data_IF_629829824961
#
_entry.id   IF_629829824961
#
_cell.length_a   1.000
_cell.length_b   1.000
_cell.length_c   1.000
_cell.angle_alpha   90.00
_cell.angle_beta   90.00
_cell.angle_gamma   90.00
#
_symmetry.space_group_name_H-M   'P 1'
#
loop_
_entity.id
_entity.type
_entity.pdbx_description
1 polymer ?
#
# COMPACT_ATOMS: atom_id res chain seq x y z
N UNK A 1 -29.81 -53.11 10.80
CA UNK A 1 -29.70 -52.63 12.42
C UNK A 1 -29.70 -50.95 12.32
N UNK A 2 -30.88 -50.60 11.91
CA UNK A 2 -31.84 -49.88 13.29
C UNK A 2 -30.71 -48.97 13.96
N UNK A 3 -31.05 -47.58 14.08
CA UNK A 3 -32.46 -46.50 14.85
C UNK A 3 -31.98 -45.26 14.15
N UNK A 4 -32.65 -44.28 13.57
CA UNK A 4 -33.57 -43.46 13.74
C UNK A 4 -33.76 -43.13 15.43
N UNK A 5 -34.13 -41.59 15.06
CA UNK A 5 -35.08 -40.30 15.77
C UNK A 5 -34.40 -38.87 15.29
N UNK A 6 -34.86 -37.87 15.28
CA UNK A 6 -36.34 -37.48 15.01
C UNK A 6 -36.17 -36.39 16.23
N UNK A 7 -35.99 -34.91 15.91
CA UNK A 7 -36.74 -33.81 16.75
C UNK A 7 -36.31 -32.68 18.09
N UNK A 8 -36.36 -31.87 17.31
CA UNK A 8 -37.90 -30.70 18.18
C UNK A 8 -37.32 -29.35 17.99
N UNK A 9 -38.48 -28.50 17.65
CA UNK A 9 -38.85 -27.70 17.58
C UNK A 9 -38.93 -27.20 18.84
N UNK A 10 -38.91 -25.86 18.97
CA UNK A 10 -39.79 -24.69 19.89
C UNK A 10 -40.08 -23.57 19.09
N UNK A 11 -41.71 -23.26 19.20
CA UNK A 11 -42.35 -22.51 18.85
C UNK A 11 -42.78 -20.97 19.91
N UNK A 12 -42.72 -19.70 19.18
CA UNK A 12 -43.59 -18.73 19.65
C UNK A 12 -43.88 -18.58 21.18
N UNK A 13 -43.35 -16.95 21.71
CA UNK A 13 -44.09 -17.02 23.01
C UNK A 13 -44.75 -15.45 22.73
N UNK A 14 -45.86 -15.68 22.50
CA UNK A 14 -47.00 -14.33 22.01
C UNK A 14 -47.17 -13.72 23.81
N UNK A 15 -47.41 -12.62 24.24
CA UNK A 15 -48.20 -11.97 25.21
C UNK A 15 -47.69 -10.62 24.90
N UNK A 16 -48.51 -9.43 24.36
CA UNK A 16 -49.77 -8.51 25.31
C UNK A 16 -49.37 -7.23 25.58
N UNK A 17 -50.09 -6.56 24.67
CA UNK A 17 -50.94 -5.16 25.62
C UNK A 17 -50.45 -4.39 26.53
N UNK A 18 -50.10 -3.14 26.32
CA UNK A 18 -50.98 -2.21 27.15
C UNK A 18 -50.65 -0.49 26.58
N UNK A 19 -51.81 -0.16 25.81
CA UNK A 19 -51.89 1.58 25.61
C UNK A 19 -52.08 2.43 26.89
N UNK A 20 -51.73 3.35 27.15
CA UNK A 20 -52.78 4.53 27.40
C UNK A 20 -51.86 6.26 27.21
N UNK A 21 -52.61 6.86 26.75
CA UNK A 21 -52.60 7.92 26.60
C UNK A 21 -52.81 8.91 27.96
N UNK A 22 -52.52 10.04 28.17
CA UNK A 22 -52.78 10.83 29.48
C UNK A 22 -52.75 11.97 29.17
N UNK A 23 -53.62 12.41 28.98
CA UNK A 23 -53.73 14.53 28.92
C UNK A 23 -53.27 15.53 29.46
N UNK A 24 -53.01 16.31 29.38
CA UNK A 24 -52.25 17.26 29.84
C UNK A 24 -53.68 17.82 30.98
N UNK A 25 -53.18 18.49 32.49
CA UNK A 25 -53.57 19.95 31.82
C UNK A 25 -52.61 20.95 32.33
N UNK A 26 -52.70 22.46 31.93
CA UNK A 26 -52.06 23.29 32.23
C UNK A 26 -52.21 24.21 32.73
N UNK A 27 -51.28 24.73 33.85
CA UNK A 27 -51.28 26.74 34.10
C UNK A 27 -50.44 26.46 35.35
N UNK A 28 -49.62 27.52 34.73
CA UNK A 28 -49.22 28.73 35.58
C UNK A 28 -48.21 30.16 35.24
N UNK A 29 -48.69 30.43 34.74
CA UNK A 29 -47.89 31.71 34.08
C UNK A 29 -47.30 32.08 35.76
N UNK A 30 -46.25 32.84 35.72
CA UNK A 30 -45.35 33.42 36.49
C UNK A 30 -44.10 34.46 35.72
N UNK A 31 -43.88 35.86 36.08
CA UNK A 31 -43.43 37.00 35.08
C UNK A 31 -42.15 36.70 36.48
N UNK A 32 -41.10 36.75 35.42
CA UNK A 32 -39.46 36.88 36.60
C UNK A 32 -38.72 36.68 35.06
N UNK A 33 -37.59 38.03 35.12
CA UNK A 33 -36.16 38.37 34.57
C UNK A 33 -36.02 38.00 33.71
N UNK A 34 -35.42 38.88 32.85
CA UNK A 34 -34.91 38.51 31.10
C UNK A 34 -33.19 38.46 31.51
N UNK A 35 -32.84 37.61 31.69
CA UNK A 35 -31.34 36.39 31.44
C UNK A 35 -30.59 37.37 30.25
N UNK A 36 -29.81 37.75 30.71
CA UNK A 36 -28.97 38.42 29.41
C UNK A 36 -29.15 37.14 28.83
N UNK A 37 -29.04 37.06 27.45
CA UNK A 37 -28.41 36.09 25.97
C UNK A 37 -27.10 36.10 26.44
N UNK A 38 -26.56 34.95 26.55
CA UNK A 38 -25.49 34.47 26.13
C UNK A 38 -25.69 34.60 25.15
N UNK A 39 -24.79 35.07 24.47
CA UNK A 39 -24.24 35.11 22.75
C UNK A 39 -23.52 33.38 22.66
N UNK A 40 -24.30 32.92 21.86
CA UNK A 40 -23.38 31.20 21.54
C UNK A 40 -22.02 32.00 20.90
N UNK A 41 -20.74 31.83 21.37
CA UNK A 41 -19.47 32.34 20.80
C UNK A 41 -19.92 31.98 19.03
N UNK A 42 -19.69 32.42 18.24
CA UNK A 42 -20.03 32.06 16.65
C UNK A 42 -19.10 30.94 16.91
N UNK A 43 -19.51 30.01 16.05
CA UNK A 43 -19.02 28.58 15.29
C UNK A 43 -17.64 28.63 15.34
N UNK A 44 -17.29 27.94 16.14
CA UNK A 44 -15.77 27.02 14.93
C UNK A 44 -15.95 26.96 13.85
N UNK A 45 -15.74 28.08 12.70
CA UNK A 45 -15.39 27.88 11.92
C UNK A 45 -14.50 26.57 11.24
N UNK A 46 -15.12 25.82 11.31
CA UNK A 46 -14.24 24.14 10.93
C UNK A 46 -13.34 25.08 9.34
N UNK A 47 -12.14 24.38 8.97
CA UNK A 47 -11.47 24.68 8.11
C UNK A 47 -12.26 25.15 7.29
N UNK A 48 -12.29 26.01 6.13
CA UNK A 48 -12.88 26.51 4.85
C UNK A 48 -12.66 25.22 4.30
N UNK A 49 -13.57 24.24 3.96
CA UNK A 49 -14.05 23.33 3.03
C UNK A 49 -12.91 23.70 1.62
N UNK A 50 -13.42 24.89 1.01
CA UNK A 50 -12.38 25.06 -0.20
C UNK A 50 -11.35 25.22 -0.03
N UNK A 51 -10.41 25.29 0.60
CA UNK A 51 -8.94 25.44 1.25
C UNK A 51 -9.03 24.33 1.33
N UNK A 52 -9.50 23.19 2.11
CA UNK A 52 -8.93 21.63 2.09
C UNK A 52 -8.83 21.11 0.70
N UNK A 53 -10.35 21.50 0.31
CA UNK A 53 -10.85 20.92 -1.62
C UNK A 53 -9.04 21.59 -2.33
N UNK A 54 -8.84 22.81 -2.38
CA UNK A 54 -8.07 23.30 -3.07
C UNK A 54 -6.64 22.74 -2.81
N UNK A 55 -6.19 22.65 -1.63
CA UNK A 55 -5.05 21.58 -1.22
C UNK A 55 -5.02 20.29 -1.76
N UNK A 56 -5.81 19.78 -1.45
CA UNK A 56 -6.29 18.04 -2.18
C UNK A 56 -6.17 18.50 -3.86
N UNK A 57 -6.58 19.16 -4.12
CA UNK A 57 -6.34 18.96 -5.62
C UNK A 57 -4.89 19.58 -5.58
N UNK A 58 -4.29 20.54 -5.57
CA UNK A 58 -2.80 20.73 -5.68
C UNK A 58 -1.82 19.40 -5.34
N UNK A 59 -2.29 18.47 -4.45
CA UNK A 59 -1.55 17.67 -3.95
C UNK A 59 -1.63 15.90 -5.40
N UNK A 60 -3.05 16.56 -5.48
CA UNK A 60 -3.62 15.45 -6.91
C UNK A 60 -3.15 15.85 -7.87
N UNK A 61 -2.48 17.44 -8.53
CA UNK A 61 -2.27 17.60 -10.00
C UNK A 61 -0.62 17.05 -9.88
N UNK A 62 0.30 16.65 -8.93
CA UNK A 62 1.34 16.26 -9.26
C UNK A 62 1.68 14.49 -9.33
N UNK A 63 2.28 14.29 -10.25
CA UNK A 63 2.13 12.71 -10.12
C UNK A 63 4.18 12.49 -10.11
N UNK A 64 4.03 11.63 -9.29
CA UNK A 64 5.76 10.94 -9.16
C UNK A 64 5.85 9.80 -9.50
N UNK A 65 7.52 9.34 -10.34
CA UNK A 65 7.60 8.63 -11.05
C UNK A 65 8.60 8.27 -9.77
N UNK A 66 8.69 6.06 -10.05
CA UNK A 66 9.46 6.18 -9.04
C UNK A 66 10.90 4.87 -10.12
N UNK A 67 10.92 5.28 -11.09
CA UNK A 67 11.36 4.45 -12.13
C UNK A 67 13.00 4.28 -11.62
N UNK A 68 13.17 5.74 -11.14
CA UNK A 68 14.41 5.90 -10.30
C UNK A 68 14.70 4.65 -9.83
N UNK A 69 14.62 5.11 -8.79
CA UNK A 69 14.34 3.35 -7.37
C UNK A 69 14.20 2.27 -7.84
N UNK A 70 13.60 1.80 -8.73
CA UNK A 70 13.43 0.68 -9.66
C UNK A 70 14.72 0.39 -9.88
N UNK A 71 15.38 0.92 -10.48
CA UNK A 71 16.67 1.00 -11.53
C UNK A 71 17.87 0.99 -10.48
N UNK A 72 17.72 1.81 -9.49
CA UNK A 72 18.87 1.50 -8.24
C UNK A 72 19.19 0.59 -7.61
N UNK A 73 17.48 -0.09 -7.38
CA UNK A 73 17.42 -1.36 -6.68
C UNK A 73 18.13 -2.90 -7.35
N UNK A 74 17.69 -2.82 -9.16
CA UNK A 74 18.10 -3.50 -9.57
C UNK A 74 19.42 -3.31 -9.61
N UNK A 75 20.29 -2.41 -9.96
CA UNK A 75 21.61 -2.11 -9.63
C UNK A 75 22.68 -2.63 -8.79
N UNK A 76 22.06 -2.44 -7.46
CA UNK A 76 22.24 -3.18 -6.34
C UNK A 76 22.59 -4.24 -6.54
N UNK A 77 21.69 -5.05 -6.71
CA UNK A 77 21.65 -6.28 -6.84
C UNK A 77 22.17 -6.84 -7.76
N UNK A 78 22.19 -6.50 -8.95
CA UNK A 78 23.06 -6.77 -10.16
C UNK A 78 24.39 -6.94 -10.51
N UNK A 79 24.33 -5.69 -9.85
CA UNK A 79 26.24 -5.10 -11.23
C UNK A 79 26.60 -3.96 -10.12
N UNK A 80 26.06 -4.04 -8.81
CA UNK A 80 27.23 -2.74 -7.94
C UNK A 80 28.35 -3.54 -7.64
N UNK A 81 28.17 -4.83 -7.18
CA UNK A 81 28.78 -5.85 -6.15
C UNK A 81 29.05 -7.25 -6.74
N UNK A 82 28.69 -7.39 -8.31
CA UNK A 82 28.79 -8.34 -8.71
C UNK A 82 30.30 -8.82 -8.79
N UNK A 83 31.06 -7.95 -9.02
CA UNK A 83 33.16 -8.12 -8.91
C UNK A 83 33.62 -8.37 -7.89
N UNK A 84 32.93 -8.18 -6.78
CA UNK A 84 33.34 -8.45 -5.07
C UNK A 84 33.48 -10.26 -4.94
N UNK A 85 34.41 -10.65 -4.36
CA UNK A 85 34.49 -11.56 -3.75
C UNK A 85 33.31 -11.97 -3.11
N UNK A 86 33.07 -13.67 -2.95
CA UNK A 86 31.82 -14.07 -2.36
C UNK A 86 31.91 -13.57 -0.83
N UNK A 87 32.81 -13.69 0.01
CA UNK A 87 32.64 -12.81 1.31
C UNK A 87 32.51 -11.29 1.74
N UNK A 88 33.22 -10.54 0.76
CA UNK A 88 33.04 -9.39 0.42
C UNK A 88 31.13 -8.93 0.00
N UNK A 89 30.95 -9.77 -0.76
CA UNK A 89 29.21 -9.78 -0.78
C UNK A 89 28.50 -10.40 0.20
N UNK A 90 28.65 -10.72 0.83
CA UNK A 90 28.00 -11.18 2.20
C UNK A 90 28.00 -10.49 2.56
N UNK A 91 29.11 -9.57 3.12
CA UNK A 91 29.26 -8.23 3.73
C UNK A 91 28.49 -6.92 3.73
N UNK A 92 28.34 -7.16 2.14
CA UNK A 92 27.30 -6.27 1.91
C UNK A 92 25.66 -6.67 1.64
N UNK A 93 25.57 -7.83 1.65
CA UNK A 93 23.93 -8.42 1.88
C UNK A 93 23.18 -7.71 2.67
N UNK A 94 23.11 -7.39 4.21
CA UNK A 94 22.85 -7.08 4.91
C UNK A 94 22.31 -5.29 4.13
N UNK A 95 23.52 -4.31 4.22
CA UNK A 95 23.25 -3.51 3.62
C UNK A 95 22.73 -3.23 2.57
N UNK A 96 22.11 -4.14 1.35
CA UNK A 96 22.00 -3.86 0.06
C UNK A 96 19.77 -4.41 0.61
N UNK A 97 20.14 -5.01 1.54
CA UNK A 97 18.56 -5.77 1.95
C UNK A 97 17.87 -4.62 2.67
N UNK A 98 18.80 -3.98 3.51
CA UNK A 98 18.32 -2.82 4.11
C UNK A 98 17.70 -1.60 3.44
N UNK A 99 18.60 -1.16 2.39
CA UNK A 99 18.16 -0.35 1.64
C UNK A 99 17.24 -0.49 0.92
N UNK A 100 16.79 -1.77 -0.08
CA UNK A 100 15.72 -2.21 -0.68
C UNK A 100 14.61 -2.31 0.33
N UNK A 101 14.41 -2.26 1.51
CA UNK A 101 13.65 -2.10 2.58
C UNK A 101 13.08 -0.83 2.47
N UNK A 102 14.17 0.01 3.04
CA UNK A 102 14.12 1.39 3.20
C UNK A 102 13.36 1.90 1.13
N UNK A 103 14.28 1.67 0.25
CA UNK A 103 13.10 2.10 -0.60
C UNK A 103 11.97 2.31 -1.17
N UNK A 104 11.48 0.45 -0.75
CA UNK A 104 10.08 0.36 -0.65
C UNK A 104 9.27 1.14 0.64
N UNK A 105 9.20 1.07 1.71
CA UNK A 105 9.14 1.71 2.37
C UNK A 105 8.63 3.67 2.15
N UNK A 106 9.55 4.04 1.28
CA UNK A 106 9.61 5.26 1.29
C UNK A 106 8.58 5.29 -0.05
N UNK A 107 8.58 4.78 -0.86
CA UNK A 107 7.62 4.50 -2.06
C UNK A 107 6.35 4.28 -1.38
N UNK A 108 6.05 3.60 -0.81
CA UNK A 108 4.89 4.11 0.23
C UNK A 108 3.95 4.97 0.82
N UNK A 109 5.25 5.86 1.58
CA UNK A 109 5.24 6.65 1.91
C UNK A 109 4.60 7.70 1.10
N UNK A 110 5.09 7.77 -0.22
CA UNK A 110 4.69 9.00 -0.89
C UNK A 110 3.47 8.65 -1.87
N UNK A 111 2.89 7.46 -1.71
CA UNK A 111 2.08 6.83 -2.18
C UNK A 111 0.41 6.89 -1.52
N UNK A 112 0.66 7.58 -0.48
CA UNK A 112 -1.01 8.29 0.43
C UNK A 112 -2.27 8.36 -0.16
N UNK A 113 -3.17 8.08 0.65
CA UNK A 113 -4.76 8.12 0.17
C UNK A 113 -5.05 9.49 -0.53
N UNK A 114 -4.11 10.51 -0.57
CA UNK A 114 -5.22 11.78 -0.60
C UNK A 114 -4.21 12.44 -1.91
N UNK A 115 -3.03 11.65 -2.90
CA UNK A 115 -2.37 11.35 -3.85
C UNK A 115 -2.95 11.27 -5.03
N UNK A 116 -2.31 11.61 -5.91
CA UNK A 116 -3.02 11.54 -7.56
C UNK A 116 -3.34 9.77 -7.44
N UNK A 117 -4.20 9.78 -8.35
CA UNK A 117 -4.56 7.83 -8.89
C UNK A 117 -3.00 7.56 -9.56
N UNK A 118 -2.56 8.05 -10.48
CA UNK A 118 -1.29 8.18 -11.33
C UNK A 118 -0.02 7.64 -9.91
N UNK A 119 0.06 8.30 -9.36
CA UNK A 119 1.28 8.06 -8.14
C UNK A 119 0.70 7.01 -7.43
N UNK A 120 -0.04 6.42 -6.98
CA UNK A 120 -0.86 5.37 -6.31
C UNK A 120 -0.22 4.04 -7.74
N UNK A 121 -0.60 3.95 -8.79
CA UNK A 121 -0.32 3.60 -9.85
C UNK A 121 1.20 2.94 -10.30
N UNK A 122 1.57 4.47 -10.56
CA UNK A 122 3.17 4.01 -11.00
C UNK A 122 3.81 3.78 -8.92
N UNK A 123 3.55 3.93 -8.46
CA UNK A 123 4.11 3.49 -6.81
C UNK A 123 3.69 1.78 -6.82
N UNK A 124 2.77 1.87 -7.30
CA UNK A 124 2.37 -0.14 -7.47
C UNK A 124 3.34 -1.53 -8.26
N UNK A 125 3.31 -0.62 -9.60
CA UNK A 125 3.98 -0.83 -10.91
C UNK A 125 5.34 -0.97 -10.50
N UNK A 126 5.96 0.42 -9.36
CA UNK A 126 7.40 0.01 -9.15
C UNK A 126 7.80 -1.19 -8.02
N UNK A 127 7.03 -0.92 -6.82
CA UNK A 127 6.80 -1.75 -6.06
C UNK A 127 6.97 -3.43 -6.96
N UNK A 128 5.87 -3.77 -7.85
CA UNK A 128 6.18 -5.38 -8.99
C UNK A 128 7.81 -4.88 -9.35
N UNK A 129 7.85 -4.11 -10.07
CA UNK A 129 9.07 -4.64 -10.45
C UNK A 129 10.56 -4.76 -9.70
N UNK A 130 10.54 -4.11 -8.75
CA UNK A 130 11.60 -4.46 -7.39
C UNK A 130 11.45 -5.74 -7.14
N UNK A 131 9.77 -6.09 -6.70
CA UNK A 131 9.61 -7.47 -6.06
C UNK A 131 10.14 -8.73 -7.28
N UNK A 132 9.71 -8.27 -8.38
CA UNK A 132 10.35 -8.87 -9.65
C UNK A 132 11.98 -9.43 -9.34
N UNK A 133 12.52 -8.16 -9.26
CA UNK A 133 14.32 -7.99 -9.24
C UNK A 133 15.02 -8.57 -8.27
N UNK A 134 13.92 -8.87 -7.12
CA UNK A 134 14.46 -9.60 -5.59
C UNK A 134 13.98 -11.16 -6.09
N UNK A 135 12.90 -11.56 -6.73
CA UNK A 135 12.43 -12.84 -7.29
C UNK A 135 13.34 -13.29 -7.69
N UNK A 136 13.69 -12.77 -9.14
CA UNK A 136 14.78 -13.18 -10.35
C UNK A 136 15.84 -12.52 -10.25
N UNK A 137 16.32 -12.40 -9.07
CA UNK A 137 17.89 -11.91 -9.08
C UNK A 137 19.07 -13.03 -9.01
N UNK A 138 19.64 -13.12 -10.16
CA UNK A 138 20.30 -14.30 -10.48
C UNK A 138 21.90 -14.24 -10.17
N UNK A 139 22.73 -14.70 -9.24
CA UNK A 139 23.94 -14.96 -8.96
C UNK A 139 24.64 -15.55 -7.90
N UNK A 140 25.47 -15.15 -7.27
CA UNK A 140 26.06 -16.14 -6.27
C UNK A 140 25.64 -16.07 -4.93
N UNK A 141 26.02 -14.76 -4.29
CA UNK A 141 26.21 -14.57 -2.38
C UNK A 141 25.33 -13.83 -2.66
N UNK A 142 25.33 -12.67 -3.03
CA UNK A 142 24.54 -11.54 -2.61
C UNK A 142 23.31 -11.35 -3.39
N UNK A 143 23.11 -11.77 -4.39
CA UNK A 143 21.33 -12.10 -4.67
C UNK A 143 20.50 -12.81 -4.04
N UNK A 144 21.38 -14.10 -3.90
CA UNK A 144 20.38 -15.20 -3.26
C UNK A 144 20.70 -14.71 -2.35
N UNK A 145 21.23 -14.39 -0.89
CA UNK A 145 21.28 -14.11 0.44
C UNK A 145 19.85 -12.91 0.66
N UNK A 146 20.28 -11.90 -0.42
CA UNK A 146 19.00 -11.09 -0.30
C UNK A 146 17.63 -11.60 -0.47
N UNK A 147 17.68 -12.71 -1.72
CA UNK A 147 16.49 -12.97 -1.80
C UNK A 147 15.64 -13.77 -0.32
N UNK A 148 16.88 -14.26 -0.10
CA UNK A 148 16.39 -15.39 1.32
C UNK A 148 15.85 -14.63 2.38
N UNK A 149 16.39 -13.53 2.44
CA UNK A 149 16.08 -12.45 3.76
C UNK A 149 14.59 -12.26 3.20
N UNK A 150 14.02 -12.32 2.04
CA UNK A 150 12.35 -11.73 1.60
C UNK A 150 11.83 -13.01 1.59
N UNK A 151 11.69 -14.23 1.60
CA UNK A 151 11.23 -15.27 2.51
C UNK A 151 10.38 -14.86 3.71
N UNK A 152 11.23 -14.44 4.55
CA UNK A 152 10.58 -13.81 5.66
C UNK A 152 10.39 -12.59 5.83
N UNK A 153 10.36 -11.65 5.11
CA UNK A 153 10.15 -10.15 5.44
C UNK A 153 8.98 -9.87 4.50
N UNK A 154 7.96 -9.48 5.18
CA UNK A 154 6.89 -8.54 4.71
C UNK A 154 6.41 -7.04 3.89
N UNK A 155 7.52 -6.89 3.59
CA UNK A 155 7.84 -5.71 3.61
C UNK A 155 6.68 -4.59 2.33
N UNK A 156 7.94 -5.77 1.60
CA UNK A 156 7.04 -5.29 0.22
C UNK A 156 5.83 -5.59 -0.01
N UNK A 157 4.71 -6.66 0.52
CA UNK A 157 3.46 -6.64 0.46
C UNK A 157 2.82 -5.87 1.64
N UNK A 158 3.37 -5.44 2.50
CA UNK A 158 2.90 -4.57 3.52
C UNK A 158 2.54 -2.88 2.97
N UNK A 159 3.42 -2.69 2.36
CA UNK A 159 3.97 -1.59 1.33
C UNK A 159 2.73 -1.17 -0.15
N UNK A 160 2.68 -2.87 -0.91
CA UNK A 160 1.99 -2.88 -1.47
C UNK A 160 0.53 -2.85 -1.41
N UNK A 161 -0.26 -3.32 -0.05
CA UNK A 161 -1.44 -3.50 0.81
C UNK A 161 -1.56 -1.85 1.44
N UNK A 162 -0.55 -1.01 1.72
CA UNK A 162 -0.74 0.03 2.31
C UNK A 162 -0.91 1.10 1.03
N UNK A 163 -0.72 0.60 -0.27
CA UNK A 163 -1.09 1.68 -1.46
C UNK A 163 -2.62 1.47 -1.96
N UNK A 164 -2.84 -0.03 -1.80
CA UNK A 164 -4.02 -0.43 -2.29
C UNK A 164 -5.25 0.33 -1.62
N UNK A 165 -5.12 0.06 -0.24
CA UNK A 165 -5.94 0.70 0.57
C UNK A 165 -6.42 2.27 0.31
N UNK A 166 -5.32 2.82 -0.01
CA UNK A 166 -5.65 4.56 -0.61
C UNK A 166 -6.18 4.01 -1.87
N UNK A 167 -6.24 3.02 -2.97
CA UNK A 167 -6.72 3.24 -4.34
C UNK A 167 -8.42 3.18 -4.20
N UNK A 168 -9.07 3.91 -4.82
CA UNK A 168 -10.43 3.81 -5.17
C UNK A 168 -11.47 2.92 -5.54
N UNK A 169 -12.27 2.52 -5.24
CA UNK A 169 -12.79 0.59 -6.14
C UNK A 169 -12.91 1.28 -7.66
N UNK A 170 -13.01 2.48 -7.91
CA UNK A 170 -12.55 2.41 -9.96
C UNK A 170 -11.23 2.46 -10.41
N UNK A 171 -10.52 2.97 -9.47
CA UNK A 171 -9.44 2.68 -9.92
C UNK A 171 -8.78 1.41 -10.15
N UNK A 172 -9.54 0.84 -8.95
CA UNK A 172 -9.26 -0.82 -9.15
C UNK A 172 -9.73 -1.60 -10.10
N UNK A 173 -10.65 -1.07 -10.50
CA UNK A 173 -11.56 -1.85 -11.39
C UNK A 173 -10.58 -1.39 -12.77
N UNK A 174 -10.20 0.09 -13.17
CA UNK A 174 -9.19 0.56 -13.99
C UNK A 174 -8.05 -0.82 -14.45
N UNK A 175 -7.19 -0.91 -13.16
CA UNK A 175 -6.19 -2.11 -13.38
C UNK A 175 -6.28 -3.39 -13.52
N UNK A 176 -7.86 -3.83 -12.86
CA UNK A 176 -7.72 -4.97 -13.32
C UNK A 176 -8.16 -5.33 -14.58
N UNK A 177 -9.25 -4.26 -15.32
CA UNK A 177 -9.57 -4.73 -16.43
C UNK A 177 -8.31 -4.71 -17.83
N UNK A 178 -7.17 -4.29 -17.57
CA UNK A 178 -6.03 -4.22 -18.15
C UNK A 178 -5.40 -5.52 -17.76
N UNK A 179 -6.60 -6.30 -18.04
CA UNK A 179 -5.38 -7.97 -18.09
C UNK A 179 -4.65 -8.70 -19.26
N UNK A 180 -3.97 -8.00 -19.82
CA UNK A 180 -3.29 -7.91 -20.69
C UNK A 180 -1.99 -8.03 -20.49
N UNK A 181 -1.02 -8.81 -20.99
CA UNK A 181 -0.06 -9.34 -20.56
C UNK A 181 1.22 -8.39 -20.12
N UNK A 182 0.75 -6.95 -20.84
CA UNK A 182 1.97 -5.62 -20.57
C UNK A 182 0.82 -5.06 -19.13
N UNK A 183 -0.82 -5.22 -19.08
CA UNK A 183 -1.04 -4.39 -17.86
C UNK A 183 -0.36 -4.93 -16.68
N UNK A 184 -1.31 -4.06 -15.83
CA UNK A 184 -0.40 -3.83 -14.02
C UNK A 184 -1.09 -5.30 -13.35
N UNK A 185 -2.35 -5.72 -13.95
CA UNK A 185 -2.91 -6.81 -12.86
C UNK A 185 -2.20 -7.80 -13.50
N UNK A 186 -2.18 -7.92 -14.71
CA UNK A 186 -1.49 -9.30 -14.99
C UNK A 186 -0.21 -9.64 -14.66
N UNK A 187 0.93 -8.35 -14.97
CA UNK A 187 2.16 -8.51 -14.02
C UNK A 187 2.22 -8.83 -12.51
N UNK A 188 0.96 -8.86 -11.99
CA UNK A 188 0.88 -8.56 -10.07
C UNK A 188 0.81 -9.94 -10.30
N UNK A 189 -0.09 -10.74 -10.70
CA UNK A 189 -0.48 -12.20 -11.18
C UNK A 189 0.69 -12.79 -11.45
N UNK A 190 1.50 -12.37 -12.20
CA UNK A 190 2.63 -13.31 -12.64
C UNK A 190 3.54 -13.18 -11.21
N UNK A 191 4.44 -12.05 -10.46
CA UNK A 191 4.93 -11.80 -9.74
C UNK A 191 4.45 -13.05 -8.55
N UNK A 192 3.00 -13.33 -8.57
CA UNK A 192 2.62 -14.00 -7.61
C UNK A 192 2.73 -15.35 -7.70
N UNK A 193 2.71 -16.21 -8.95
CA UNK A 193 3.73 -17.14 -9.28
C UNK A 193 4.94 -17.70 -9.30
N UNK A 194 5.68 -16.31 -9.53
CA UNK A 194 7.07 -16.53 -10.05
C UNK A 194 7.49 -16.43 -8.24
N UNK A 195 7.10 -15.95 -7.27
CA UNK A 195 7.52 -15.47 -5.57
C UNK A 195 6.99 -16.83 -5.48
N UNK A 196 6.15 -17.89 -5.61
CA UNK A 196 5.91 -18.67 -4.93
C UNK A 196 7.00 -19.83 -5.21
N UNK A 197 7.52 -19.94 -6.51
CA UNK A 197 8.54 -20.81 -6.42
C UNK A 197 9.68 -20.58 -5.41
N UNK A 198 9.81 -19.15 -5.44
CA UNK A 198 11.22 -19.15 -4.56
C UNK A 198 10.95 -18.78 -3.12
N UNK A 199 9.80 -19.09 -2.46
CA UNK A 199 9.19 -18.65 -1.26
C UNK A 199 9.71 -17.21 -1.02
N UNK A 200 9.06 -16.49 -1.58
CA UNK A 200 9.32 -15.13 -1.16
C UNK A 200 8.11 -14.53 -1.63
N UNK A 201 7.40 -13.61 -0.51
CA UNK A 201 6.40 -13.20 -0.73
C UNK A 201 5.03 -13.53 -0.59
N UNK A 202 5.09 -14.75 0.38
CA UNK A 202 3.82 -15.40 0.88
C UNK A 202 2.31 -14.63 1.18
N UNK A 203 2.50 -13.46 1.20
CA UNK A 203 1.00 -12.93 1.46
C UNK A 203 0.22 -11.82 0.02
N UNK A 204 1.50 -12.12 -1.05
CA UNK A 204 1.37 -11.26 -2.57
C UNK A 204 -0.39 -11.30 -2.96
N UNK A 205 -0.54 -12.84 -2.58
CA UNK A 205 -2.12 -12.93 -2.83
C UNK A 205 -3.04 -11.90 -2.13
N UNK A 206 -2.83 -11.46 -0.52
CA UNK A 206 -3.54 -10.72 0.03
C UNK A 206 -3.41 -9.59 -0.87
N UNK A 207 -2.64 -8.89 -1.52
CA UNK A 207 -2.76 -7.97 -2.56
C UNK A 207 -3.78 -7.69 -3.64
N UNK A 208 -3.73 -8.96 -3.83
CA UNK A 208 -4.13 -9.58 -5.24
C UNK A 208 -5.99 -9.58 -4.66
N UNK A 209 -6.24 -10.08 -3.28
CA UNK A 209 -7.64 -10.16 -2.83
C UNK A 209 -8.28 -8.67 -2.47
N UNK A 210 -7.01 -7.87 -1.80
CA UNK A 210 -7.38 -6.65 -1.58
C UNK A 210 -7.94 -5.70 -3.26
N UNK A 211 -7.18 -5.74 -4.01
CA UNK A 211 -7.46 -4.93 -5.26
C UNK A 211 -9.24 -5.74 -5.87
N UNK A 212 -9.67 -7.00 -5.60
CA UNK A 212 -10.59 -7.45 -6.33
C UNK A 212 -11.64 -6.75 -4.95
N UNK A 213 -10.97 -6.20 -3.83
CA UNK A 213 -12.18 -5.81 -3.01
C UNK A 213 -12.68 -6.54 -1.66
N UNK A 214 -11.66 -7.45 -1.83
CA UNK A 214 -12.22 -7.87 -0.32
C UNK A 214 -11.44 -7.25 1.17
N UNK A 215 -11.64 -6.81 2.03
CA UNK A 215 -11.07 -6.57 3.36
C UNK A 215 -10.19 -7.46 4.23
N UNK A 216 -8.74 -6.99 4.47
CA UNK A 216 -8.07 -7.70 4.80
C UNK A 216 -7.50 -6.50 5.64
N UNK A 217 -7.10 -6.95 6.87
CA UNK A 217 -6.17 -6.53 8.39
C UNK A 217 -5.31 -6.21 7.54
N UNK A 218 -4.46 -4.97 7.76
CA UNK A 218 -3.14 -4.44 7.52
C UNK A 218 -3.27 -4.32 8.69
N UNK A 219 -1.99 -4.72 9.34
CA UNK A 219 -0.90 -3.91 10.05
C UNK A 219 -0.40 -3.16 9.90
N UNK A 220 -0.92 -2.00 9.85
CA UNK A 220 0.04 -0.98 9.29
C UNK A 220 1.13 -0.06 10.86
N UNK A 221 1.71 -1.07 11.40
CA UNK A 221 3.27 -0.83 11.92
C UNK A 221 4.30 -0.03 11.29
N UNK A 222 3.99 1.43 10.28
CA UNK A 222 4.62 1.97 9.75
C UNK A 222 4.63 3.54 10.32
N UNK A 223 4.61 3.50 11.77
CA UNK A 223 4.64 4.35 12.51
C UNK A 223 5.41 4.89 12.98
N UNK A 224 6.99 5.15 12.23
CA UNK A 224 7.97 5.76 12.46
C UNK A 224 7.78 7.27 11.23
N UNK A 225 7.10 7.97 12.52
CA UNK A 225 7.36 9.62 11.71
C UNK A 225 8.97 9.73 11.48
N UNK A 226 8.93 9.92 9.82
CA UNK A 226 9.83 10.47 9.00
C UNK A 226 9.99 11.70 9.14
N UNK A 227 10.60 12.62 10.42
CA UNK A 227 10.75 13.75 10.75
C UNK A 227 11.89 13.63 10.37
N UNK A 228 11.79 14.79 9.10
CA UNK A 228 12.99 15.11 8.03
C UNK A 228 14.39 15.12 8.92
N UNK A 229 15.38 15.03 8.02
CA UNK A 229 16.48 15.47 7.44
C UNK A 229 16.73 15.13 5.58
N UNK A 230 16.64 16.28 5.00
CA UNK A 230 17.28 16.43 3.48
C UNK A 230 19.10 16.45 3.95
N UNK A 231 19.82 14.84 3.71
CA UNK A 231 20.69 14.58 3.38
C UNK A 231 20.76 13.05 3.06
N UNK A 232 20.77 13.39 1.62
CA UNK A 232 20.83 12.45 0.64
C UNK A 232 23.00 12.55 1.16
N UNK A 233 23.72 11.94 1.22
CA UNK A 233 25.29 11.36 1.01
C UNK A 233 25.35 11.55 -0.47
N UNK A 234 26.16 12.27 -0.56
CA UNK A 234 26.75 12.87 -2.51
C UNK A 234 27.89 11.74 -2.50
N UNK A 235 26.95 10.34 -3.26
CA UNK A 235 27.93 9.57 -3.70
C UNK A 235 28.91 10.36 -4.93
N UNK A 236 30.11 10.45 -4.92
CA UNK A 236 31.22 10.93 -6.47
C UNK A 236 30.69 10.14 -7.25
N UNK A 237 30.92 10.84 -8.05
CA UNK A 237 30.75 10.91 -10.16
C UNK A 237 31.75 9.55 -9.89
N UNK A 238 31.30 8.41 -10.91
CA UNK A 238 31.62 7.44 -11.37
C UNK A 238 30.85 7.62 -12.73
N UNK A 239 31.67 8.44 -13.62
CA UNK A 239 31.41 8.33 -15.27
C UNK A 239 31.22 7.22 -15.52
N UNK A 240 29.78 7.34 -16.40
CA UNK A 240 29.75 6.13 -17.02
C UNK A 240 27.93 6.35 -17.42
N UNK A 241 27.49 7.31 -17.78
CA UNK A 241 26.06 7.72 -17.98
C UNK A 241 25.75 7.08 -19.05
N UNK A 242 26.69 6.44 -19.94
CA UNK A 242 26.26 6.80 -21.74
C UNK A 242 25.54 5.32 -21.68
N UNK A 243 25.10 3.82 -20.85
CA UNK A 243 25.35 2.90 -21.13
C UNK A 243 23.62 2.92 -20.91
N UNK A 244 22.87 4.03 -19.70
CA UNK A 244 21.69 3.34 -18.93
C UNK A 244 20.26 3.67 -20.00
N UNK A 245 20.89 4.70 -21.33
CA UNK A 245 19.17 5.00 -21.79
C UNK A 245 18.63 3.80 -22.80
N UNK A 246 19.78 3.03 -22.93
CA UNK A 246 19.88 2.05 -24.51
C UNK A 246 18.84 0.58 -23.48
N UNK A 247 19.25 0.38 -22.44
CA UNK A 247 19.48 -0.69 -21.75
C UNK A 247 17.50 -0.48 -21.28
N UNK A 248 16.74 0.02 -20.98
CA UNK A 248 15.73 0.67 -20.54
C UNK A 248 14.59 0.89 -21.41
N UNK A 249 14.90 1.31 -22.86
CA UNK A 249 14.11 1.54 -23.92
C UNK A 249 13.57 0.19 -24.13
N UNK A 250 14.51 -1.06 -24.04
CA UNK A 250 14.16 -2.55 -24.65
C UNK A 250 13.57 -2.93 -23.32
N UNK A 251 13.05 -2.96 -22.38
CA UNK A 251 12.71 -3.50 -21.32
C UNK A 251 10.99 -3.93 -21.44
N UNK A 252 10.46 -3.74 -22.40
CA UNK A 252 9.11 -3.64 -22.96
C UNK A 252 9.40 -5.32 -23.94
N UNK A 253 10.48 -5.53 -24.83
CA UNK A 253 10.32 -6.61 -24.76
C UNK A 253 10.76 -8.24 -24.12
N UNK A 254 9.89 -8.76 -24.06
CA UNK A 254 10.05 -10.10 -23.35
C UNK A 254 11.15 -11.57 -23.60
N UNK A 255 12.23 -10.78 -23.62
CA UNK A 255 13.34 -12.19 -23.86
C UNK A 255 14.70 -11.46 -23.02
N UNK A 256 14.58 -12.15 -22.02
CA UNK A 256 16.08 -12.59 -21.21
C UNK A 256 15.87 -13.17 -19.91
N UNK A 257 15.44 -14.72 -20.30
CA UNK A 257 15.70 -15.42 -19.66
C UNK A 257 15.25 -16.59 -20.41
#
# INVERSE_FOLDING_TARGET
MSANKRARANPAGDAHIRSTETEEPALAQGPGDPRPRREDPPGRAGPDRRAVDAEKRKRQAHVISFDRDSGQVWKALNVTHARLSGSRQYEKTFEVADDIRWTIKSIAGQCGPLVNAQTRYNGLSVLRKIGRSIVLSCGDTLPHDVQKSFQSDTTLERAMMAIVKGVEKGERERVMRENTGDGLWAKLMQLTEEASEYRCFTRLGDVLRMMEGEEIEVDLGFGGAVSGVNDAPGYGGLDGSDLLDDYYSSQDDDDYY
#
